data_IF_378922718478
#
_entry.id   IF_378922718478
#
_cell.length_a   1.000
_cell.length_b   1.000
_cell.length_c   1.000
_cell.angle_alpha   90.00
_cell.angle_beta   90.00
_cell.angle_gamma   90.00
#
_symmetry.space_group_name_H-M   'P 1'
#
loop_
_entity.id
_entity.type
_entity.pdbx_description
1 polymer ?
#
# COMPACT_ATOMS: atom_id res chain seq x y z
N UNK A 1 -87.04 -6.11 -8.87
CA UNK A 1 -86.59 -6.29 -7.96
C UNK A 1 -84.93 -6.29 -8.20
N UNK A 2 -83.92 -5.49 -7.29
CA UNK A 2 -82.77 -5.30 -6.94
C UNK A 2 -82.37 -6.65 -6.73
N UNK A 3 -80.93 -7.14 -7.16
CA UNK A 3 -80.11 -7.73 -7.09
C UNK A 3 -78.77 -7.18 -6.93
N UNK A 4 -78.52 -6.79 -5.78
CA UNK A 4 -77.13 -6.25 -5.49
C UNK A 4 -75.87 -7.52 -5.47
N UNK A 5 -74.86 -7.53 -6.15
CA UNK A 5 -73.75 -8.64 -6.40
C UNK A 5 -72.90 -7.81 -5.21
N UNK A 6 -72.37 -8.11 -4.38
CA UNK A 6 -71.68 -8.12 -3.72
C UNK A 6 -70.03 -8.68 -4.30
N UNK A 7 -69.39 -7.76 -4.43
CA UNK A 7 -67.66 -8.34 -4.98
C UNK A 7 -66.91 -8.07 -3.45
N UNK A 8 -66.42 -9.51 -3.24
CA UNK A 8 -65.50 -9.58 -2.04
C UNK A 8 -63.92 -10.00 -2.55
N UNK A 9 -63.30 -8.40 -2.47
CA UNK A 9 -62.15 -8.01 -2.59
C UNK A 9 -61.38 -8.75 -1.70
N UNK A 10 -60.74 -9.75 -2.41
CA UNK A 10 -59.45 -10.33 -0.92
C UNK A 10 -57.98 -10.14 -0.93
N UNK A 11 -57.71 -8.92 -0.23
CA UNK A 11 -56.02 -8.63 -0.35
C UNK A 11 -55.27 -9.30 -0.37
N UNK A 12 -54.70 -10.27 -0.68
CA UNK A 12 -53.90 -11.07 -0.39
C UNK A 12 -52.23 -9.90 -0.04
N UNK A 13 -52.30 -10.50 1.49
CA UNK A 13 -50.83 -9.75 2.08
C UNK A 13 -49.69 -10.52 1.45
N UNK A 14 -48.82 -10.64 0.20
CA UNK A 14 -47.78 -10.95 0.20
C UNK A 14 -46.31 -10.59 1.01
N UNK A 15 -46.47 -11.11 2.06
CA UNK A 15 -44.76 -11.04 2.63
C UNK A 15 -44.01 -11.51 2.29
N UNK A 16 -43.21 -10.45 1.95
CA UNK A 16 -41.91 -10.61 1.13
C UNK A 16 -40.50 -10.85 1.72
N UNK A 17 -40.85 -12.24 2.55
CA UNK A 17 -39.99 -12.69 2.96
C UNK A 17 -38.15 -12.44 2.74
N UNK A 18 -37.30 -11.67 3.19
CA UNK A 18 -36.21 -11.27 2.05
C UNK A 18 -35.16 -12.99 3.09
N UNK A 19 -34.85 -13.73 2.29
CA UNK A 19 -34.00 -14.89 2.65
C UNK A 19 -32.71 -14.21 2.91
N UNK A 20 -32.52 -14.10 4.46
CA UNK A 20 -31.21 -13.73 5.18
C UNK A 20 -30.41 -15.56 5.16
N UNK A 21 -29.29 -15.34 4.47
CA UNK A 21 -28.54 -16.46 4.37
C UNK A 21 -28.22 -17.04 6.38
N UNK A 22 -28.55 -17.82 7.06
CA UNK A 22 -28.09 -18.16 8.03
C UNK A 22 -27.51 -19.17 8.39
N UNK A 23 -26.06 -19.19 9.49
CA UNK A 23 -25.33 -20.02 9.60
C UNK A 23 -24.56 -20.52 11.36
N UNK A 24 -24.66 -21.28 12.10
CA UNK A 24 -24.29 -21.38 13.56
C UNK A 24 -23.39 -22.38 13.18
N UNK A 25 -22.30 -21.50 14.33
CA UNK A 25 -20.95 -22.43 14.85
C UNK A 25 -20.78 -22.66 16.21
N UNK A 26 -20.23 -23.18 16.70
CA UNK A 26 -19.28 -23.72 18.08
C UNK A 26 -18.10 -23.66 17.52
N UNK A 27 -17.12 -23.70 18.73
CA UNK A 27 -15.64 -23.37 19.20
C UNK A 27 -15.63 -24.39 19.59
N UNK A 28 -14.75 -25.81 19.79
CA UNK A 28 -14.25 -26.71 20.87
C UNK A 28 -13.32 -26.55 21.27
N UNK A 29 -13.58 -25.53 22.31
CA UNK A 29 -11.96 -25.14 23.18
C UNK A 29 -11.22 -26.78 23.53
N UNK A 30 -9.52 -26.77 23.41
CA UNK A 30 -8.66 -28.01 23.91
C UNK A 30 -8.03 -27.12 24.79
N UNK A 31 -7.49 -27.88 25.87
CA UNK A 31 -6.55 -26.86 26.69
C UNK A 31 -5.67 -26.07 26.56
N UNK A 32 -4.86 -26.28 25.61
CA UNK A 32 -4.07 -25.98 24.54
C UNK A 32 -3.17 -26.35 23.47
N UNK A 33 -2.41 -25.73 22.79
CA UNK A 33 -1.83 -26.85 21.83
C UNK A 33 -0.54 -25.84 21.34
N UNK A 34 0.72 -26.65 21.70
CA UNK A 34 1.99 -26.04 21.08
C UNK A 34 2.62 -25.78 19.88
N UNK A 35 3.07 -25.60 18.96
CA UNK A 35 3.74 -25.19 17.89
C UNK A 35 5.16 -24.89 17.83
N UNK A 36 5.57 -25.81 17.13
CA UNK A 36 7.44 -25.84 17.68
C UNK A 36 8.05 -25.87 16.27
N UNK A 37 9.10 -25.01 16.22
CA UNK A 37 10.02 -25.13 14.83
C UNK A 37 11.49 -24.90 15.29
N UNK A 38 12.15 -26.12 15.59
CA UNK A 38 13.22 -25.79 15.56
C UNK A 38 13.48 -25.30 17.58
N UNK A 39 13.81 -24.11 17.76
CA UNK A 39 14.38 -23.56 18.98
C UNK A 39 13.16 -22.96 19.50
N UNK A 40 12.35 -22.74 18.34
CA UNK A 40 10.90 -21.47 19.00
C UNK A 40 9.89 -22.56 19.29
N UNK A 41 9.38 -22.31 20.13
CA UNK A 41 8.26 -22.82 20.81
C UNK A 41 7.17 -21.88 21.26
N UNK A 42 5.87 -22.15 20.63
CA UNK A 42 4.83 -20.82 21.14
C UNK A 42 3.36 -21.84 21.67
N UNK A 43 2.94 -22.06 23.25
CA UNK A 43 2.08 -22.67 23.56
C UNK A 43 0.80 -21.53 23.52
N UNK A 44 -0.54 -21.85 22.97
CA UNK A 44 -2.18 -21.01 22.39
C UNK A 44 -3.24 -21.75 23.37
N UNK A 45 -4.32 -21.32 23.14
CA UNK A 45 -5.31 -21.89 23.70
C UNK A 45 -5.74 -22.26 22.08
N UNK A 46 -6.51 -23.37 22.19
CA UNK A 46 -6.50 -24.23 20.76
C UNK A 46 -8.21 -24.98 20.75
N UNK A 47 -8.29 -25.08 19.14
CA UNK A 47 -9.15 -25.76 19.20
C UNK A 47 -8.94 -27.10 18.14
N UNK A 48 -9.23 -28.33 18.09
CA UNK A 48 -8.97 -29.66 17.68
C UNK A 48 -9.37 -29.67 16.56
N UNK A 49 -10.68 -29.22 16.41
CA UNK A 49 -11.52 -29.02 14.91
C UNK A 49 -10.82 -28.29 13.47
N UNK A 50 -9.87 -27.55 13.84
CA UNK A 50 -9.46 -26.92 12.27
C UNK A 50 -9.83 -25.32 12.42
N UNK A 51 -10.45 -25.31 13.09
CA UNK A 51 -11.27 -23.76 13.02
C UNK A 51 -10.45 -22.45 13.63
N UNK A 52 -9.51 -22.71 13.86
CA UNK A 52 -8.98 -21.20 14.84
C UNK A 52 -7.10 -21.97 13.67
N UNK A 53 -7.11 -20.15 13.82
CA UNK A 53 -5.80 -19.97 12.81
C UNK A 53 -4.70 -19.30 13.89
N UNK A 54 -3.50 -18.94 13.79
CA UNK A 54 -2.53 -17.70 14.52
C UNK A 54 -2.13 -17.04 13.64
N UNK A 55 -1.68 -15.83 13.60
CA UNK A 55 -0.86 -14.47 13.37
C UNK A 55 -0.19 -13.96 14.41
N UNK A 56 1.40 -13.50 14.08
CA UNK A 56 1.63 -12.72 14.87
C UNK A 56 1.30 -11.01 14.96
N UNK A 57 0.67 -10.90 13.95
CA UNK A 57 0.01 -9.54 13.20
C UNK A 57 -1.36 -9.20 14.18
N UNK A 58 -1.90 -10.55 14.23
CA UNK A 58 -3.82 -10.39 14.34
C UNK A 58 -4.06 -11.48 15.02
N UNK A 59 -3.06 -12.22 15.74
CA UNK A 59 -3.81 -13.15 17.05
C UNK A 59 -4.48 -14.21 16.67
N UNK A 60 -5.10 -14.91 17.56
CA UNK A 60 -6.06 -16.19 17.30
C UNK A 60 -7.21 -15.39 16.42
N UNK A 61 -7.56 -16.59 15.55
CA UNK A 61 -8.90 -16.37 14.25
C UNK A 61 -9.66 -17.17 14.83
N UNK A 62 -10.82 -17.25 14.35
CA UNK A 62 -11.93 -18.83 14.01
C UNK A 62 -12.33 -18.35 12.80
N UNK A 63 -11.78 -19.68 11.80
CA UNK A 63 -11.69 -19.33 10.48
C UNK A 63 -12.84 -20.61 9.67
N UNK A 64 -14.22 -20.07 9.10
CA UNK A 64 -14.71 -20.90 8.69
C UNK A 64 -14.82 -20.51 6.86
N UNK A 65 -14.63 -21.73 6.08
CA UNK A 65 -15.40 -21.52 4.43
C UNK A 65 -16.56 -22.56 4.39
N UNK A 66 -17.02 -22.44 3.15
CA UNK A 66 -17.77 -23.06 2.76
C UNK A 66 -18.49 -22.80 1.09
N UNK A 67 -18.41 -23.33 0.29
CA UNK A 67 -19.39 -23.34 -1.31
C UNK A 67 -20.28 -22.07 -1.44
N UNK A 68 -20.17 -20.95 -1.51
CA UNK A 68 -21.61 -19.94 -2.10
C UNK A 68 -21.93 -19.90 -3.67
N UNK A 69 -22.91 -19.94 -4.03
CA UNK A 69 -23.29 -19.49 -5.26
C UNK A 69 -23.05 -18.19 -5.95
N UNK A 70 -23.14 -17.10 -5.33
CA UNK A 70 -23.28 -15.74 -5.51
C UNK A 70 -22.23 -14.96 -4.53
N UNK A 71 -21.79 -13.68 -4.87
CA UNK A 71 -20.97 -12.93 -3.70
C UNK A 71 -21.55 -12.79 -3.04
N UNK A 72 -21.12 -12.28 -1.74
CA UNK A 72 -21.47 -11.61 -0.38
C UNK A 72 -21.56 -10.24 -0.62
N UNK A 73 -22.52 -10.11 0.10
CA UNK A 73 -22.50 -8.47 0.75
C UNK A 73 -22.11 -8.32 1.94
N UNK A 74 -20.52 -7.81 1.62
CA UNK A 74 -19.60 -8.46 2.99
C UNK A 74 -20.39 -7.14 4.46
N UNK A 75 -20.82 -6.09 3.88
CA UNK A 75 -21.57 -5.02 4.62
C UNK A 75 -22.33 -5.52 5.42
N UNK A 76 -23.47 -6.70 5.13
CA UNK A 76 -24.63 -7.26 5.35
C UNK A 76 -24.08 -8.52 6.57
N UNK A 77 -23.40 -8.50 6.76
CA UNK A 77 -22.70 -9.24 8.00
C UNK A 77 -23.23 -9.14 9.28
N UNK A 78 -23.72 -9.93 9.96
CA UNK A 78 -24.70 -9.52 11.44
C UNK A 78 -23.69 -10.31 12.20
N UNK A 79 -23.92 -10.96 13.61
CA UNK A 79 -22.98 -11.95 14.36
C UNK A 79 -24.00 -11.32 14.92
N UNK A 80 -25.08 -12.78 15.96
CA UNK A 80 -25.88 -13.05 16.73
C UNK A 80 -25.90 -14.50 17.32
N UNK A 81 -26.32 -14.36 18.67
CA UNK A 81 -26.45 -15.67 19.42
C UNK A 81 -25.03 -15.93 20.06
N UNK A 82 -24.21 -14.86 20.33
CA UNK A 82 -22.78 -15.09 20.67
C UNK A 82 -23.09 -15.75 22.11
N UNK A 83 -22.19 -16.66 22.31
CA UNK A 83 -21.92 -17.17 23.43
C UNK A 83 -20.48 -17.39 24.25
N UNK A 84 -20.86 -16.63 25.42
CA UNK A 84 -18.74 -16.34 25.68
C UNK A 84 -18.78 -17.65 27.23
N UNK A 85 -17.88 -18.12 27.32
CA UNK A 85 -17.15 -18.89 28.57
C UNK A 85 -15.95 -17.34 29.20
N UNK A 86 -15.95 -17.49 30.25
CA UNK A 86 -14.64 -16.93 30.65
C UNK A 86 -13.05 -18.01 30.38
N UNK A 87 -12.28 -16.77 30.33
CA UNK A 87 -10.45 -17.77 30.07
C UNK A 87 -9.51 -17.18 30.88
N UNK A 88 -9.08 -17.68 31.86
CA UNK A 88 -8.32 -16.88 32.57
C UNK A 88 -6.85 -16.70 32.19
N UNK A 89 -6.25 -15.31 32.79
CA UNK A 89 -5.07 -14.84 32.23
C UNK A 89 -3.96 -16.36 31.78
N UNK A 90 -4.37 -17.10 32.82
CA UNK A 90 -3.30 -18.28 32.29
C UNK A 90 -3.42 -19.76 31.42
N UNK A 91 -4.62 -19.15 30.99
CA UNK A 91 -5.27 -20.08 30.31
C UNK A 91 -4.96 -19.51 28.95
N UNK A 92 -4.51 -18.58 28.99
CA UNK A 92 -3.93 -17.82 27.13
C UNK A 92 -2.98 -18.09 26.88
N UNK A 93 -1.97 -18.81 27.55
CA UNK A 93 -0.63 -19.20 27.78
C UNK A 93 0.41 -17.79 26.91
N UNK A 94 0.82 -18.44 25.70
CA UNK A 94 1.92 -17.11 25.19
C UNK A 94 1.27 -16.32 24.35
N UNK A 95 -0.34 -16.24 23.89
CA UNK A 95 -0.73 -15.50 23.65
C UNK A 95 -0.94 -13.64 23.44
N UNK A 96 0.07 -12.87 22.98
CA UNK A 96 0.29 -11.78 22.97
C UNK A 96 -1.18 -11.37 23.32
N UNK A 97 -1.27 -10.24 24.47
CA UNK A 97 -2.76 -9.31 24.79
C UNK A 97 -3.07 -8.09 24.35
N UNK A 98 -1.82 -7.60 23.30
CA UNK A 98 -2.49 -6.41 22.47
C UNK A 98 -2.90 -7.23 21.65
N UNK A 99 -2.52 -8.15 21.35
CA UNK A 99 -3.53 -8.47 19.96
C UNK A 99 -5.01 -9.01 20.05
N UNK A 100 -5.76 -9.00 21.25
CA UNK A 100 -6.46 -9.78 21.69
C UNK A 100 -7.72 -8.26 21.78
N UNK A 101 -8.38 -7.70 20.98
CA UNK A 101 -9.55 -6.85 20.60
C UNK A 101 -10.85 -6.82 21.99
N UNK A 102 -11.07 -5.28 22.74
CA UNK A 102 -12.26 -4.88 23.42
C UNK A 102 -13.18 -5.24 22.88
N UNK A 103 -13.79 -5.87 21.13
CA UNK A 103 -14.64 -6.31 21.15
C UNK A 103 -14.70 -7.37 20.00
N UNK A 104 -15.77 -8.02 19.77
CA UNK A 104 -16.13 -8.92 18.47
C UNK A 104 -15.74 -8.37 17.16
N UNK A 105 -14.91 -8.35 16.43
CA UNK A 105 -14.48 -8.49 15.58
C UNK A 105 -14.53 -9.69 14.44
N UNK A 106 -15.51 -9.69 13.41
CA UNK A 106 -16.03 -10.42 12.26
C UNK A 106 -15.78 -10.13 11.01
N UNK A 107 -15.84 -11.00 9.76
CA UNK A 107 -15.50 -10.24 8.40
C UNK A 107 -16.10 -11.73 7.90
N UNK A 108 -16.56 -11.30 6.57
CA UNK A 108 -16.66 -12.11 5.60
C UNK A 108 -16.59 -11.95 4.14
N UNK A 109 -15.76 -12.90 3.29
CA UNK A 109 -15.56 -12.13 1.98
C UNK A 109 -15.85 -13.63 1.36
N UNK A 110 -16.25 -12.88 -0.23
CA UNK A 110 -16.01 -14.10 -1.32
C UNK A 110 -15.03 -14.68 -1.87
N UNK A 111 -14.20 -15.22 -1.26
CA UNK A 111 -13.15 -16.28 -2.17
C UNK A 111 -13.49 -16.41 -3.74
N UNK A 112 -12.33 -16.41 -4.51
CA UNK A 112 -13.04 -16.75 -5.80
C UNK A 112 -11.98 -17.43 -6.70
N UNK A 113 -11.84 -19.06 -6.46
CA UNK A 113 -10.33 -20.09 -7.14
C UNK A 113 -10.80 -20.41 -8.08
N UNK A 114 -10.32 -20.73 -9.36
CA UNK A 114 -10.72 -21.31 -10.27
C UNK A 114 -12.20 -21.68 -11.03
N UNK A 115 -12.84 -20.29 -10.80
CA UNK A 115 -14.01 -20.27 -11.00
C UNK A 115 -15.22 -20.51 -9.75
N UNK A 116 -14.64 -21.25 -8.56
CA UNK A 116 -15.02 -21.85 -7.68
C UNK A 116 -15.29 -20.79 -6.55
N UNK A 117 -16.28 -20.52 -6.16
CA UNK A 117 -16.83 -19.38 -5.40
C UNK A 117 -17.05 -19.96 -3.59
N UNK A 118 -16.20 -19.58 -2.86
CA UNK A 118 -16.45 -19.97 -1.50
C UNK A 118 -16.85 -18.72 -0.60
N UNK A 119 -17.30 -18.93 0.01
CA UNK A 119 -17.20 -17.66 1.63
C UNK A 119 -16.52 -17.96 2.59
N UNK A 120 -15.74 -17.29 2.33
CA UNK A 120 -14.77 -16.86 3.99
C UNK A 120 -14.92 -15.97 4.90
N UNK A 121 -14.92 -16.77 6.18
CA UNK A 121 -15.33 -16.14 7.46
C UNK A 121 -14.42 -15.67 8.55
N UNK A 122 -14.21 -14.99 9.11
CA UNK A 122 -13.01 -14.47 10.11
C UNK A 122 -13.81 -14.32 11.25
N UNK A 123 -13.29 -14.60 12.54
CA UNK A 123 -13.95 -14.27 13.58
C UNK A 123 -12.97 -13.57 15.00
N UNK A 124 -13.13 -12.87 15.56
CA UNK A 124 -11.82 -12.57 16.84
C UNK A 124 -12.71 -13.57 18.16
N UNK A 125 -12.35 -15.01 18.25
CA UNK A 125 -12.39 -15.98 18.98
C UNK A 125 -12.32 -15.38 20.53
N UNK A 126 -11.95 -14.88 20.75
CA UNK A 126 -10.96 -14.50 22.33
C UNK A 126 -10.89 -12.47 22.36
N UNK A 127 -12.14 -12.28 23.10
CA UNK A 127 -11.84 -10.58 23.59
C UNK A 127 -11.67 -10.17 25.21
N UNK A 128 -11.58 -9.21 25.01
CA UNK A 128 -10.88 -8.33 26.35
C UNK A 128 -12.55 -7.96 26.89
N UNK A 129 -12.61 -8.15 28.22
CA UNK A 129 -13.72 -7.67 29.24
C UNK A 129 -13.48 -6.69 29.81
N UNK A 130 -14.33 -6.04 30.65
CA UNK A 130 -14.24 -4.93 31.52
C UNK A 130 -12.88 -5.94 32.87
N UNK A 131 -12.39 -4.84 33.63
CA UNK A 131 -11.31 -5.16 35.00
C UNK A 131 -10.10 -5.76 34.07
N UNK A 132 -9.58 -5.79 32.86
CA UNK A 132 -8.43 -6.96 31.83
C UNK A 132 -8.66 -8.05 32.31
N UNK A 133 -10.01 -8.46 32.11
CA UNK A 133 -10.46 -10.00 32.10
C UNK A 133 -10.56 -10.57 30.65
N UNK A 134 -10.42 -11.69 30.68
CA UNK A 134 -10.84 -12.37 29.16
C UNK A 134 -12.02 -13.29 28.69
N UNK A 135 -12.72 -13.48 27.50
CA UNK A 135 -13.83 -14.29 27.00
C UNK A 135 -13.77 -15.22 26.20
N UNK A 136 -13.47 -16.10 26.30
CA UNK A 136 -13.59 -16.92 24.51
C UNK A 136 -15.40 -17.17 24.31
N UNK A 137 -14.93 -17.14 22.75
CA UNK A 137 -16.84 -17.42 22.16
C UNK A 137 -16.51 -19.11 22.00
N UNK A 138 -17.81 -19.50 22.69
CA UNK A 138 -17.95 -21.05 22.47
C UNK A 138 -19.05 -21.43 21.13
N UNK A 139 -20.25 -20.52 21.10
CA UNK A 139 -20.79 -20.57 20.28
C UNK A 139 -21.33 -19.05 19.79
N UNK A 140 -21.37 -18.66 18.39
CA UNK A 140 -21.78 -17.97 17.57
C UNK A 140 -23.30 -17.83 16.15
N UNK A 141 -24.06 -17.11 15.93
CA UNK A 141 -24.81 -17.14 14.67
C UNK A 141 -24.41 -16.34 13.77
N UNK A 142 -24.65 -16.10 12.41
CA UNK A 142 -24.04 -15.74 11.42
C UNK A 142 -25.54 -14.99 10.57
N UNK A 143 -25.54 -14.11 10.27
CA UNK A 143 -26.52 -13.88 8.93
C UNK A 143 -25.82 -12.92 7.94
N UNK A 144 -25.83 -13.06 6.50
CA UNK A 144 -25.79 -12.36 5.60
C UNK A 144 -26.56 -12.25 4.33
N UNK A 145 -26.29 -11.24 3.35
CA UNK A 145 -27.49 -11.27 2.50
C UNK A 145 -26.19 -11.11 1.02
N UNK A 146 -26.36 -11.99 -0.31
CA UNK A 146 -25.59 -11.73 -1.42
C UNK A 146 -25.96 -10.39 -1.42
N UNK A 147 -24.61 -10.17 -2.28
CA UNK A 147 -24.93 -8.52 -3.28
C UNK A 147 -26.11 -8.93 -4.50
N UNK A 148 -26.06 -7.70 -4.42
CA UNK A 148 -26.98 -7.50 -5.51
C UNK A 148 -25.75 -7.86 -6.82
N UNK A 149 -26.68 -9.00 -8.14
CA UNK A 149 -25.73 -9.28 -9.07
C UNK A 149 -25.89 -7.68 -9.99
N UNK A 150 -24.76 -6.37 -9.33
CA UNK A 150 -24.55 -5.96 -10.11
C UNK A 150 -23.58 -6.58 -10.79
N UNK A 151 -23.63 -6.98 -12.34
CA UNK A 151 -22.34 -7.01 -13.08
C UNK A 151 -21.74 -5.90 -12.73
N UNK A 152 -20.78 -5.98 -12.51
CA UNK A 152 -19.43 -5.04 -12.27
C UNK A 152 -19.05 -4.61 -13.47
N UNK A 153 -19.14 -4.02 -14.54
CA UNK A 153 -19.00 -3.69 -16.05
C UNK A 153 -17.44 -4.20 -15.98
N UNK A 154 -17.23 -5.56 -16.59
CA UNK A 154 -15.66 -5.73 -16.34
C UNK A 154 -15.08 -4.22 -16.84
N UNK A 155 -14.28 -3.77 -16.08
CA UNK A 155 -13.24 -2.66 -16.38
C UNK A 155 -13.40 -2.69 -17.99
N UNK A 156 -13.66 -2.44 -19.05
CA UNK A 156 -13.11 -1.83 -20.08
C UNK A 156 -11.71 -1.31 -20.38
N UNK A 157 -10.89 -2.11 -20.31
CA UNK A 157 -9.46 -1.66 -20.77
C UNK A 157 -9.57 -1.25 -22.01
N UNK A 158 -9.80 0.63 -21.88
CA UNK A 158 -10.12 1.33 -23.13
C UNK A 158 -8.69 0.97 -23.91
N UNK A 159 -8.67 0.29 -24.76
CA UNK A 159 -7.32 0.03 -25.73
C UNK A 159 -7.36 1.49 -26.28
N UNK A 160 -6.45 2.55 -26.11
CA UNK A 160 -5.86 3.62 -26.65
C UNK A 160 -4.67 3.86 -27.34
N UNK A 161 -4.42 4.12 -28.64
CA UNK A 161 -3.11 4.42 -28.89
C UNK A 161 -1.93 4.92 -28.37
N UNK A 162 -0.71 4.18 -27.83
CA UNK A 162 -0.25 4.86 -27.08
C UNK A 162 0.76 6.35 -27.35
N UNK A 163 0.59 7.49 -26.46
CA UNK A 163 1.23 8.60 -26.89
C UNK A 163 2.47 8.73 -27.48
N UNK A 164 3.21 8.00 -27.38
CA UNK A 164 4.13 7.09 -28.37
C UNK A 164 3.94 6.59 -29.90
N UNK A 165 2.88 6.55 -30.12
CA UNK A 165 2.20 5.89 -31.67
C UNK A 165 3.24 7.12 -32.55
N UNK A 166 3.45 8.20 -32.25
CA UNK A 166 3.45 9.27 -33.28
C UNK A 166 4.01 10.19 -32.72
N UNK A 167 4.77 10.80 -33.50
CA UNK A 167 6.18 12.13 -33.50
C UNK A 167 7.63 12.04 -33.27
N UNK A 168 7.98 12.80 -32.87
CA UNK A 168 9.45 12.27 -32.78
C UNK A 168 10.11 12.22 -31.17
N UNK A 169 10.61 11.05 -31.01
CA UNK A 169 10.91 10.63 -29.20
C UNK A 169 12.04 10.39 -29.11
N UNK A 170 12.82 11.58 -28.15
CA UNK A 170 14.07 11.36 -27.44
C UNK A 170 14.49 11.34 -26.35
N UNK A 171 14.83 9.86 -26.39
CA UNK A 171 14.76 8.75 -24.68
C UNK A 171 16.17 9.57 -23.74
N UNK A 172 16.10 10.03 -22.40
CA UNK A 172 16.85 10.35 -21.86
C UNK A 172 17.03 9.76 -20.61
N UNK A 173 18.26 9.96 -19.62
CA UNK A 173 17.50 9.28 -18.29
C UNK A 173 18.24 9.96 -16.97
N UNK A 174 17.54 10.09 -16.10
CA UNK A 174 18.34 10.96 -14.57
C UNK A 174 18.09 9.50 -13.46
N UNK A 175 19.59 9.59 -12.81
CA UNK A 175 19.78 9.33 -11.67
C UNK A 175 19.12 9.34 -10.32
N UNK A 176 18.63 11.13 -10.11
CA UNK A 176 18.37 11.35 -9.12
C UNK A 176 17.47 12.36 -9.23
N UNK A 177 16.76 12.66 -8.10
CA UNK A 177 15.37 13.49 -7.76
C UNK A 177 15.76 15.17 -7.75
N UNK A 178 15.18 15.84 -8.65
CA UNK A 178 15.53 17.35 -8.42
C UNK A 178 15.03 18.04 -9.53
N UNK A 179 16.01 19.43 -9.35
CA UNK A 179 15.37 19.98 -11.22
C UNK A 179 16.63 20.48 -12.03
N UNK A 180 16.25 19.51 -13.28
CA UNK A 180 17.38 19.48 -14.09
C UNK A 180 17.48 20.53 -15.52
N UNK A 181 18.48 21.30 -15.62
CA UNK A 181 18.63 22.07 -16.57
C UNK A 181 18.97 21.25 -17.94
N UNK A 182 18.55 21.28 -18.80
CA UNK A 182 18.13 20.66 -20.38
C UNK A 182 18.93 22.19 -21.66
N UNK A 183 19.99 21.83 -20.87
CA UNK A 183 20.47 23.39 -22.37
C UNK A 183 20.52 22.36 -23.58
N UNK A 184 20.60 23.25 -24.73
CA UNK A 184 20.36 23.59 -26.21
C UNK A 184 21.28 22.51 -26.31
N UNK A 185 22.61 22.58 -26.30
CA UNK A 185 23.88 21.33 -26.50
C UNK A 185 23.62 19.84 -25.64
N UNK A 186 22.94 19.76 -24.81
CA UNK A 186 22.38 18.44 -24.23
C UNK A 186 20.87 17.92 -25.41
N UNK A 187 20.38 18.59 -25.75
CA UNK A 187 18.72 18.44 -26.50
C UNK A 187 19.51 18.03 -27.67
N UNK A 188 20.68 18.44 -28.41
CA UNK A 188 21.20 18.48 -29.59
C UNK A 188 21.96 16.93 -29.47
N UNK A 189 22.72 16.62 -28.73
CA UNK A 189 23.47 15.17 -28.40
C UNK A 189 22.21 14.46 -28.43
N UNK A 190 21.25 14.70 -27.86
CA UNK A 190 20.24 13.45 -28.12
C UNK A 190 19.79 12.88 -29.90
N UNK A 191 19.84 13.79 -30.53
CA UNK A 191 19.53 13.90 -31.99
C UNK A 191 18.55 14.83 -32.25
N UNK A 192 18.33 15.75 -31.46
CA UNK A 192 16.89 17.01 -31.88
C UNK A 192 17.83 17.84 -32.83
N UNK A 193 17.06 17.79 -33.74
CA UNK A 193 17.21 19.31 -34.67
C UNK A 193 16.69 20.35 -34.00
N UNK A 194 17.83 21.24 -33.71
CA UNK A 194 17.69 23.08 -33.04
C UNK A 194 17.02 24.25 -33.69
N UNK A 195 17.93 23.81 -35.09
CA UNK A 195 17.60 24.84 -36.11
C UNK A 195 16.80 25.79 -36.45
N UNK A 196 15.61 25.05 -36.80
CA UNK A 196 14.18 25.48 -36.63
C UNK A 196 12.86 24.93 -35.68
N UNK A 197 13.66 24.86 -34.26
CA UNK A 197 12.89 24.26 -33.48
C UNK A 197 12.10 25.30 -32.68
N UNK A 198 10.89 25.52 -32.66
CA UNK A 198 10.23 26.57 -31.61
C UNK A 198 10.56 25.82 -30.48
N UNK A 199 11.16 26.62 -29.11
CA UNK A 199 11.13 26.23 -27.85
C UNK A 199 9.70 25.75 -27.22
N UNK A 200 8.34 26.40 -27.73
CA UNK A 200 7.40 26.60 -27.67
C UNK A 200 6.57 24.75 -27.79
N UNK A 201 7.39 24.37 -28.71
CA UNK A 201 7.13 23.10 -28.93
C UNK A 201 7.49 21.94 -28.42
N UNK A 202 8.73 21.95 -27.52
CA UNK A 202 9.41 21.02 -26.16
C UNK A 202 8.69 20.47 -25.45
N UNK A 203 8.33 19.81 -25.27
CA UNK A 203 7.82 18.66 -24.37
C UNK A 203 8.56 17.52 -23.86
N UNK A 204 8.32 17.37 -22.61
CA UNK A 204 8.90 16.27 -21.68
C UNK A 204 7.94 15.29 -20.98
N UNK A 205 8.08 14.04 -21.25
CA UNK A 205 7.43 12.88 -20.97
C UNK A 205 8.18 11.88 -19.73
N UNK A 206 7.04 11.14 -19.40
CA UNK A 206 7.55 10.23 -18.28
C UNK A 206 7.09 10.20 -17.03
N UNK A 207 7.02 9.35 -16.24
CA UNK A 207 6.25 8.88 -15.25
C UNK A 207 7.04 8.76 -13.58
N UNK A 208 8.25 9.53 -13.58
CA UNK A 208 9.17 9.56 -12.71
C UNK A 208 9.86 8.05 -12.36
N UNK A 209 10.64 7.08 -11.22
CA UNK A 209 10.76 6.75 -11.30
C UNK A 209 11.16 5.76 -9.44
N UNK A 210 9.79 6.21 -9.21
CA UNK A 210 9.29 5.24 -8.32
C UNK A 210 9.09 4.20 -8.68
N UNK A 211 9.46 3.18 -7.83
CA UNK A 211 9.07 2.05 -7.56
C UNK A 211 7.52 1.28 -7.56
N UNK A 212 7.71 0.28 -8.34
CA UNK A 212 6.09 -0.31 -9.16
C UNK A 212 5.42 -0.70 -7.52
N UNK A 213 3.57 -0.53 -7.17
CA UNK A 213 3.17 -1.16 -6.57
C UNK A 213 3.18 -2.53 -5.96
N UNK A 214 3.39 -3.31 -5.26
CA UNK A 214 3.11 -4.71 -4.84
C UNK A 214 1.59 -5.29 -5.34
N UNK A 215 0.60 -4.34 -5.11
CA UNK A 215 -0.74 -4.33 -5.40
C UNK A 215 -0.98 -4.26 -6.69
N UNK A 216 -0.97 -5.40 -7.41
CA UNK A 216 -1.61 -5.58 -9.13
C UNK A 216 -2.89 -4.88 -9.39
N UNK A 217 -3.72 -4.92 -8.19
CA UNK A 217 -4.50 -4.02 -8.57
C UNK A 217 -4.92 -1.95 -8.16
N UNK A 218 -4.17 -1.55 -7.93
CA UNK A 218 -3.49 -0.44 -7.83
C UNK A 218 -3.17 -0.08 -9.20
N UNK A 219 -4.03 1.41 -9.58
CA UNK A 219 -3.70 2.10 -10.56
C UNK A 219 -2.32 2.53 -11.13
N UNK A 220 -1.83 1.85 -12.37
CA UNK A 220 -0.35 2.14 -13.11
C UNK A 220 -0.32 3.13 -14.06
N UNK A 221 0.36 4.20 -14.46
CA UNK A 221 0.27 4.68 -15.59
C UNK A 221 0.49 3.87 -17.03
N UNK A 222 -0.22 3.55 -17.73
CA UNK A 222 0.12 2.74 -19.16
C UNK A 222 0.93 3.50 -20.05
N UNK A 223 1.07 4.64 -19.83
CA UNK A 223 2.03 5.74 -21.03
C UNK A 223 2.55 6.62 -20.31
N UNK A 224 3.54 7.04 -20.76
CA UNK A 224 4.08 8.56 -20.69
C UNK A 224 3.44 9.60 -20.14
N UNK A 225 3.45 10.00 -18.96
CA UNK A 225 2.60 11.61 -18.77
C UNK A 225 3.75 12.66 -19.26
N UNK A 226 2.96 14.13 -19.79
CA UNK A 226 3.60 14.61 -19.91
C UNK A 226 3.64 15.71 -18.64
N UNK A 227 5.21 16.01 -18.68
CA UNK A 227 5.68 16.81 -17.30
C UNK A 227 5.48 18.60 -17.75
N UNK A 228 5.26 19.36 -16.74
CA UNK A 228 5.17 20.74 -16.63
C UNK A 228 6.73 21.23 -16.86
N UNK A 229 7.02 22.29 -17.78
CA UNK A 229 7.97 22.46 -18.00
C UNK A 229 8.25 24.18 -17.46
N UNK A 230 9.52 24.45 -17.89
CA UNK A 230 10.13 25.60 -17.33
C UNK A 230 10.63 26.08 -18.84
N UNK A 231 10.59 26.58 -19.79
CA UNK A 231 11.49 27.24 -21.23
C UNK A 231 12.10 28.66 -20.58
N UNK A 232 13.26 28.93 -21.15
CA UNK A 232 14.10 29.85 -20.45
C UNK A 232 14.10 30.53 -22.01
N UNK A 233 13.95 32.02 -22.74
CA UNK A 233 14.15 32.15 -23.75
C UNK A 233 12.82 31.87 -25.06
N UNK A 234 11.89 31.19 -24.88
CA UNK A 234 10.76 30.95 -25.57
C UNK A 234 10.04 31.75 -26.13
N UNK A 235 10.19 33.34 -26.40
CA UNK A 235 9.54 34.22 -26.71
C UNK A 235 9.45 34.72 -28.22
N UNK A 236 10.61 34.53 -28.43
CA UNK A 236 11.07 34.62 -30.02
C UNK A 236 10.97 33.57 -31.13
N UNK A 237 10.47 32.42 -30.62
CA UNK A 237 10.25 31.35 -31.20
C UNK A 237 11.29 30.49 -31.79
N UNK A 238 12.98 31.34 -31.43
CA UNK A 238 13.68 30.39 -31.39
C UNK A 238 14.36 29.91 -30.38
N UNK A 239 15.36 28.43 -30.54
CA UNK A 239 16.13 28.06 -29.37
C UNK A 239 17.31 28.43 -29.68
N UNK A 240 18.05 29.55 -29.23
CA UNK A 240 18.79 30.33 -29.15
C UNK A 240 20.48 29.73 -28.00
N UNK A 241 21.31 29.63 -28.13
CA UNK A 241 22.21 28.64 -27.81
C UNK A 241 22.44 29.25 -26.03
N UNK A 242 21.64 30.46 -25.18
CA UNK A 242 21.47 30.75 -23.98
C UNK A 242 20.10 30.21 -23.53
N UNK A 243 19.10 29.39 -24.25
CA UNK A 243 18.29 28.99 -24.07
C UNK A 243 17.89 27.60 -23.33
N UNK A 244 17.07 27.19 -22.54
CA UNK A 244 17.29 26.22 -21.91
C UNK A 244 15.61 26.24 -21.39
N UNK A 245 16.02 24.81 -21.01
CA UNK A 245 14.39 23.54 -20.15
C UNK A 245 14.85 23.78 -18.51
N UNK A 246 13.84 23.91 -17.98
CA UNK A 246 14.01 23.21 -16.96
C UNK A 246 12.77 22.39 -16.54
N UNK A 247 13.42 21.09 -15.49
CA UNK A 247 12.12 20.70 -15.57
C UNK A 247 12.65 19.63 -14.22
N UNK A 248 11.05 19.52 -13.08
CA UNK A 248 11.43 18.18 -12.10
C UNK A 248 11.43 16.84 -12.44
N UNK A 249 12.46 16.27 -12.46
CA UNK A 249 12.65 14.56 -12.46
C UNK A 249 12.69 13.85 -11.02
N UNK A 250 12.10 13.30 -11.10
CA UNK A 250 12.15 11.68 -9.92
C UNK A 250 13.27 10.95 -10.30
N UNK A 251 14.02 11.12 -9.85
CA UNK A 251 15.10 9.74 -9.91
C UNK A 251 14.96 8.16 -9.81
N UNK A 252 15.58 7.39 -9.60
CA UNK A 252 14.88 5.96 -9.23
C UNK A 252 15.27 5.90 -7.62
N UNK A 253 15.85 6.64 -6.76
CA UNK A 253 15.76 6.27 -5.49
C UNK A 253 15.37 7.66 -4.67
N UNK A 254 14.59 7.13 -3.49
CA UNK A 254 13.88 7.62 -2.48
C UNK A 254 13.08 6.61 -1.60
N UNK A 255 12.93 6.97 -0.47
CA UNK A 255 12.38 6.25 0.91
C UNK A 255 11.05 5.38 0.54
N UNK A 256 10.54 4.39 0.42
CA UNK A 256 9.53 3.92 -0.28
C UNK A 256 8.98 2.96 0.90
N UNK A 257 8.03 3.53 1.97
CA UNK A 257 7.52 3.12 2.94
C UNK A 257 7.01 1.75 2.59
N UNK A 258 5.92 0.89 1.74
CA UNK A 258 6.00 0.05 1.30
C UNK A 258 7.21 -1.43 1.27
N UNK A 259 7.75 -0.93 1.03
CA UNK A 259 9.10 -1.55 0.38
C UNK A 259 10.16 -1.40 2.04
N UNK A 260 9.91 -0.21 2.04
CA UNK A 260 10.80 -0.02 3.90
C UNK A 260 12.57 -0.11 3.10
N UNK A 261 12.73 0.91 1.95
CA UNK A 261 13.98 0.69 1.47
C UNK A 261 14.17 2.20 0.39
N UNK A 262 15.26 3.00 0.65
CA UNK A 262 15.66 3.78 -0.54
C UNK A 262 16.09 3.41 -2.05
N UNK A 263 16.61 2.46 -2.01
CA UNK A 263 16.97 1.57 -3.24
C UNK A 263 15.90 1.34 -4.29
N UNK A 264 15.65 1.58 -5.33
CA UNK A 264 14.62 0.73 -6.45
C UNK A 264 15.29 -0.53 -6.56
N UNK A 265 14.48 -1.48 -6.28
CA UNK A 265 14.91 -3.01 -6.67
C UNK A 265 14.25 -3.43 -7.60
N UNK A 266 14.05 -2.36 -8.54
CA UNK A 266 13.45 -2.70 -10.27
C UNK A 266 14.59 -1.98 -11.21
N UNK A 267 15.34 -0.87 -10.67
CA UNK A 267 16.14 -0.13 -11.93
C UNK A 267 16.96 1.15 -11.21
N UNK A 268 17.89 1.49 -11.69
CA UNK A 268 18.90 2.15 -11.02
C UNK A 268 18.92 3.59 -12.42
N UNK A 269 17.65 3.98 -13.64
CA UNK A 269 17.95 4.93 -14.24
C UNK A 269 16.39 4.91 -14.24
N UNK A 270 16.22 6.52 -14.35
CA UNK A 270 14.58 6.87 -14.93
C UNK A 270 14.49 7.46 -16.30
N UNK A 271 13.81 7.09 -17.07
CA UNK A 271 13.84 7.16 -18.10
C UNK A 271 12.31 8.45 -18.59
N UNK A 272 13.00 9.35 -19.11
CA UNK A 272 11.87 10.38 -19.78
C UNK A 272 12.65 10.65 -21.37
N UNK A 273 11.47 11.51 -21.67
CA UNK A 273 11.41 11.41 -23.22
C UNK A 273 11.10 13.11 -23.36
N UNK A 274 11.92 13.67 -24.37
CA UNK A 274 11.70 14.91 -25.15
C UNK A 274 10.76 14.47 -26.17
N UNK A 275 9.81 15.04 -26.91
CA UNK A 275 9.28 15.35 -27.72
C UNK A 275 8.99 16.27 -28.60
N UNK A 276 9.92 16.34 -29.63
CA UNK A 276 9.48 17.89 -30.42
C UNK A 276 8.87 17.92 -31.80
N UNK A 277 7.13 17.86 -31.76
CA UNK A 277 6.30 17.76 -32.37
C UNK A 277 5.49 19.28 -32.52
N UNK A 278 4.21 18.74 -33.13
CA UNK A 278 2.89 19.21 -33.58
C UNK A 278 2.77 20.18 -32.11
N UNK A 279 2.32 21.21 -31.29
CA UNK A 279 1.74 21.73 -30.34
C UNK A 279 2.39 22.18 -28.92
N UNK A 280 1.76 23.23 -28.21
CA UNK A 280 2.34 23.62 -27.50
C UNK A 280 2.86 22.51 -26.53
N UNK A 281 4.11 23.07 -25.78
CA UNK A 281 4.16 22.23 -24.86
C UNK A 281 4.26 22.71 -23.00
N UNK A 282 3.59 21.54 -22.02
CA UNK A 282 2.71 22.00 -20.97
C UNK A 282 3.92 22.94 -20.23
N UNK A 283 3.17 24.43 -19.41
CA UNK A 283 4.19 24.93 -18.74
C UNK A 283 3.78 25.15 -17.46
N UNK A 284 4.82 25.27 -16.69
CA UNK A 284 4.63 25.90 -15.04
C UNK A 284 4.24 26.73 -15.19
N UNK A 285 2.83 26.69 -14.67
CA UNK A 285 1.80 28.05 -14.30
C UNK A 285 2.30 28.72 -13.27
N UNK A 286 2.31 30.24 -12.93
CA UNK A 286 2.20 30.97 -11.65
C UNK A 286 1.48 30.92 -10.74
N UNK A 287 1.77 30.65 -9.58
CA UNK A 287 0.91 30.87 -8.48
C UNK A 287 0.77 32.18 -7.86
N UNK A 288 -0.65 32.73 -7.69
CA UNK A 288 -0.67 33.93 -7.11
C UNK A 288 -0.47 33.98 -6.09
N UNK A 289 0.10 35.05 -5.72
CA UNK A 289 0.98 35.56 -3.99
C UNK A 289 0.00 35.99 -3.06
N UNK A 290 0.00 35.50 -1.61
CA UNK A 290 -1.18 35.93 -1.33
C UNK A 290 -0.67 37.30 -1.05
N UNK A 291 -1.91 38.20 -0.50
CA UNK A 291 -1.81 39.70 -0.39
C UNK A 291 -1.52 39.99 0.98
N UNK A 292 -2.28 39.26 2.30
CA UNK A 292 -2.66 39.22 3.57
C UNK A 292 -0.62 39.20 4.23
N UNK A 293 -0.94 39.78 5.56
CA UNK A 293 0.66 39.53 6.27
C UNK A 293 0.73 38.10 6.52
N UNK A 294 1.87 37.52 6.87
CA UNK A 294 2.01 35.87 6.65
C UNK A 294 1.81 35.86 8.67
N UNK A 295 0.97 34.72 8.69
CA UNK A 295 0.77 34.58 9.72
C UNK A 295 1.14 33.13 10.48
N UNK A 296 2.06 32.83 9.38
CA UNK A 296 2.80 31.69 9.91
C UNK A 296 4.52 32.10 9.17
N UNK A 297 5.35 31.82 10.09
CA UNK A 297 7.24 31.58 9.25
C UNK A 297 7.39 30.38 9.84
N UNK A 298 7.80 29.71 8.67
CA UNK A 298 8.50 28.58 8.52
C UNK A 298 9.57 29.36 8.33
N UNK A 299 10.84 28.55 9.32
CA UNK A 299 12.56 29.22 9.06
C UNK A 299 13.22 27.89 9.38
N UNK A 300 12.46 26.90 9.25
CA UNK A 300 12.76 25.30 10.11
C UNK A 300 12.17 24.29 8.46
N UNK A 301 13.11 23.22 8.44
CA UNK A 301 12.63 22.13 7.52
C UNK A 301 13.16 20.95 8.50
N UNK A 302 12.10 19.79 7.84
CA UNK A 302 13.33 18.45 8.31
C UNK A 302 13.85 17.84 6.86
N UNK A 303 15.19 17.78 7.15
CA UNK A 303 16.27 17.23 6.11
C UNK A 303 16.50 15.61 6.14
N UNK A 304 15.95 15.19 5.54
CA UNK A 304 16.63 13.43 5.20
C UNK A 304 17.86 13.26 4.65
N UNK A 305 18.42 12.44 5.49
CA UNK A 305 19.65 11.68 4.82
C UNK A 305 19.61 10.10 5.49
N UNK A 306 20.53 9.46 4.18
CA UNK A 306 20.34 7.58 4.70
C UNK A 306 21.57 7.15 4.29
N UNK A 307 21.98 6.35 4.78
CA UNK A 307 22.80 5.18 4.10
C UNK A 307 22.34 3.45 4.20
N UNK A 308 22.06 3.51 2.63
CA UNK A 308 21.88 1.73 2.08
C UNK A 308 22.73 1.14 1.14
N UNK A 309 22.71 -0.04 1.60
CA UNK A 309 23.38 -0.57 0.18
C UNK A 309 23.18 -2.03 0.10
N UNK A 310 22.87 -2.79 -0.90
CA UNK A 310 21.93 -4.22 -1.34
C UNK A 310 23.24 -4.87 -1.50
N UNK A 311 23.97 -5.26 -0.20
CA UNK A 311 24.92 -6.60 -0.88
C UNK A 311 25.06 -7.53 -0.46
N UNK A 312 24.23 -7.99 0.64
CA UNK A 312 23.85 -9.43 1.40
C UNK A 312 22.85 -9.51 1.73
N UNK A 313 21.85 -10.40 1.26
CA UNK A 313 20.37 -10.92 1.33
C UNK A 313 20.67 -12.38 2.65
N UNK A 314 20.22 -12.10 3.69
CA UNK A 314 20.67 -13.22 5.17
C UNK A 314 20.24 -14.32 4.51
N UNK A 315 19.36 -14.61 3.82
CA UNK A 315 18.32 -15.97 3.70
C UNK A 315 18.72 -16.12 2.67
N UNK A 316 18.97 -15.62 1.63
CA UNK A 316 18.24 -15.61 -0.04
C UNK A 316 17.16 -15.87 -0.49
N UNK A 317 16.61 -15.12 0.21
CA UNK A 317 15.08 -15.44 0.37
C UNK A 317 14.48 -13.63 0.79
N UNK A 318 13.40 -13.48 -0.18
CA UNK A 318 12.92 -11.93 0.16
C UNK A 318 13.22 -11.26 -0.39
N UNK A 319 12.86 -9.59 -0.30
CA UNK A 319 13.70 -8.55 -1.16
C UNK A 319 14.31 -7.90 -0.02
N UNK A 320 14.65 -8.19 1.06
CA UNK A 320 14.90 -7.52 2.32
C UNK A 320 16.75 -7.31 2.22
N UNK A 321 17.70 -6.80 1.46
CA UNK A 321 18.94 -6.59 1.44
C UNK A 321 19.36 -5.95 2.97
N UNK A 322 21.07 -5.91 3.24
CA UNK A 322 21.89 -5.65 3.45
C UNK A 322 22.91 -5.22 3.52
N UNK A 323 24.01 -3.84 3.64
CA UNK A 323 24.74 -3.44 3.01
C UNK A 323 26.32 -3.70 4.08
N UNK A 324 26.20 -4.18 5.48
CA UNK A 324 27.71 -3.65 6.11
C UNK A 324 27.18 -5.08 7.11
N UNK A 325 28.29 -5.69 7.16
CA UNK A 325 28.80 -7.11 7.94
C UNK A 325 29.40 -6.76 9.39
N UNK A 326 28.89 -7.25 10.19
CA UNK A 326 29.53 -7.01 11.30
C UNK A 326 30.15 -8.38 12.37
N UNK A 327 31.14 -8.78 11.85
CA UNK A 327 32.14 -10.35 11.53
C UNK A 327 33.50 -10.05 12.09
N UNK A 328 34.19 -9.44 10.84
CA UNK A 328 35.50 -8.83 11.11
C UNK A 328 35.67 -7.75 12.21
N UNK A 329 34.84 -6.87 11.35
CA UNK A 329 34.74 -5.42 12.13
C UNK A 329 33.37 -5.17 12.45
N UNK A 330 33.28 -4.95 13.98
CA UNK A 330 32.29 -4.97 15.00
C UNK A 330 31.82 -3.62 15.03
N UNK A 331 32.37 -2.35 14.40
CA UNK A 331 31.80 -1.15 15.24
C UNK A 331 32.22 -0.78 13.39
N UNK A 332 31.00 0.17 12.93
CA UNK A 332 31.17 1.16 11.81
C UNK A 332 30.45 3.12 12.58
N UNK A 333 30.71 3.87 11.62
CA UNK A 333 31.04 4.99 11.95
C UNK A 333 30.34 5.45 10.34
N UNK A 334 29.24 6.33 10.45
CA UNK A 334 28.35 6.60 9.04
C UNK A 334 28.60 8.21 9.79
N UNK A 335 28.72 9.06 9.19
CA UNK A 335 29.30 10.69 8.98
C UNK A 335 27.84 10.98 8.05
N UNK A 336 26.65 12.00 8.56
CA UNK A 336 25.82 12.87 7.70
C UNK A 336 26.48 13.79 7.79
N UNK A 337 26.03 15.20 6.35
CA UNK A 337 26.23 16.28 6.95
C UNK A 337 24.76 16.93 6.35
N UNK A 338 25.04 17.90 7.86
CA UNK A 338 23.45 18.40 7.61
C UNK A 338 23.62 20.03 8.02
N UNK A 339 23.40 20.95 7.13
CA UNK A 339 23.71 22.24 6.69
C UNK A 339 22.47 22.89 7.74
N UNK A 340 23.16 23.72 8.90
CA UNK A 340 22.03 24.58 9.59
C UNK A 340 21.64 23.43 10.35
N UNK A 341 21.85 22.57 11.01
CA UNK A 341 21.46 21.79 11.97
C UNK A 341 21.02 22.84 12.98
N UNK A 342 19.57 22.19 13.40
CA UNK A 342 18.89 22.87 14.80
C UNK A 342 19.51 21.76 15.94
N UNK A 343 20.45 22.37 16.90
CA UNK A 343 20.69 21.56 18.17
C UNK A 343 19.62 21.23 18.55
N UNK A 344 18.78 21.70 19.26
CA UNK A 344 17.71 21.60 20.22
C UNK A 344 16.26 21.05 20.10
N UNK A 345 16.47 20.67 18.80
CA UNK A 345 15.21 19.89 18.26
C UNK A 345 15.73 17.77 18.00
N UNK A 346 14.99 17.19 18.54
CA UNK A 346 15.27 15.76 18.62
C UNK A 346 15.52 15.23 17.01
N UNK A 347 16.42 14.38 16.85
CA UNK A 347 16.46 13.47 15.41
C UNK A 347 15.67 12.29 15.33
N UNK A 348 15.12 11.75 14.26
CA UNK A 348 14.61 10.50 14.50
C UNK A 348 15.85 9.83 13.50
N UNK A 349 16.17 8.49 13.92
CA UNK A 349 17.13 7.39 13.57
C UNK A 349 16.18 6.02 13.62
N UNK A 350 16.26 5.96 12.50
CA UNK A 350 15.83 4.56 12.24
C UNK A 350 16.97 3.55 11.93
N UNK A 351 17.36 2.78 12.30
CA UNK A 351 18.52 1.50 12.08
C UNK A 351 17.95 0.16 12.02
N UNK A 352 17.78 -0.60 10.48
CA UNK A 352 17.41 -2.04 10.33
C UNK A 352 18.95 -2.55 10.55
N UNK A 353 18.50 -3.53 11.22
CA UNK A 353 19.67 -4.21 11.40
C UNK A 353 19.20 -5.57 11.90
N UNK A 354 19.70 -7.01 11.24
CA UNK A 354 19.51 -8.34 11.21
C UNK A 354 20.73 -8.92 11.62
N UNK A 355 20.68 -10.28 11.94
CA UNK A 355 21.54 -11.05 12.24
C UNK A 355 20.64 -12.77 12.29
N UNK A 356 22.08 -13.33 11.81
CA UNK A 356 21.57 -15.09 11.69
C UNK A 356 22.75 -15.59 12.91
N UNK A 357 21.91 -15.90 13.78
CA UNK A 357 22.79 -16.50 15.10
C UNK A 357 22.48 -17.37 15.62
N UNK A 358 23.03 -18.67 16.12
CA UNK A 358 22.41 -19.39 17.30
C UNK A 358 22.67 -18.93 18.52
N UNK A 359 23.16 -17.94 18.99
CA UNK A 359 23.17 -17.47 20.12
C UNK A 359 22.59 -16.05 20.40
N UNK A 360 21.90 -15.54 21.78
CA UNK A 360 21.23 -14.09 21.59
C UNK A 360 22.67 -13.14 21.19
N UNK A 361 22.57 -11.76 20.15
CA UNK A 361 23.18 -11.45 19.74
C UNK A 361 22.76 -9.73 20.08
N UNK A 362 23.14 -8.79 20.28
CA UNK A 362 22.80 -7.50 20.42
C UNK A 362 24.01 -6.44 19.21
N UNK A 363 23.46 -5.33 19.13
CA UNK A 363 23.95 -4.09 18.64
C UNK A 363 23.85 -3.00 19.33
N UNK A 364 24.99 -2.15 19.66
CA UNK A 364 24.80 -0.71 20.11
C UNK A 364 24.64 0.25 19.12
N UNK A 365 24.20 1.20 19.40
CA UNK A 365 24.08 2.71 18.20
C UNK A 365 24.22 3.80 19.29
N UNK A 366 25.32 4.20 18.70
CA UNK A 366 25.60 5.38 19.79
C UNK A 366 25.78 6.85 18.50
N UNK A 367 24.91 8.05 18.55
CA UNK A 367 24.69 9.27 18.66
C UNK A 367 25.26 10.27 18.96
N UNK A 368 26.48 10.94 18.04
CA UNK A 368 27.09 11.60 18.57
C UNK A 368 26.39 13.31 19.10
#
# INVERSE_FOLDING_TARGET
MKKHFFYLVAIGLSMVGFAQNQKSFTIQWDESKRFSIDKFSIELPWSSDGTLTFDYGQGIRFVSQWPTSQSINERSLEVTNVVYSPISSAELKNLPKELIPSSLGASITTSISRGDKMAYLTLSPIIKTSNNSYSKVTSFSISYNYGNANRAAAAQFSVSSSVLASGDWYKFYVDTTGVFKLSKSFIESLGVSTRNLNPQHIRIFGNGGRMIPYVNSQPYPIDPEENAIMVIGEEDGVFDDGDYVLFYAQGPNGYDEEKRTNINCYNDRTYYYINVGSGNGKRIQPLAQPSDPATLVIDTFQEYRYYEEDKYNLAQLGRRWFGNRFDVENTKTFDFDFPNLVTTSPIKLNVYAAAVSETNTSMGVSIN
#
